data_IF_752006488029
#
_entry.id   IF_752006488029
#
_cell.length_a   1.000
_cell.length_b   1.000
_cell.length_c   1.000
_cell.angle_alpha   90.00
_cell.angle_beta   90.00
_cell.angle_gamma   90.00
#
_symmetry.space_group_name_H-M   'P 1'
#
loop_
_entity.id
_entity.type
_entity.pdbx_description
1 polymer ?
#
# COMPACT_ATOMS: atom_id res chain seq x y z
N UNK A 1 -3.87 38.77 -28.55
CA UNK A 1 -2.32 37.51 -27.65
C UNK A 1 -3.18 37.04 -25.88
N UNK A 2 -2.73 36.01 -25.93
CA UNK A 2 -3.13 34.52 -24.86
C UNK A 2 -4.79 34.42 -24.41
N UNK A 3 -5.24 32.90 -24.23
CA UNK A 3 -4.31 32.68 -23.32
C UNK A 3 -4.65 30.88 -23.98
N UNK A 4 -3.43 29.77 -23.71
CA UNK A 4 -3.76 28.62 -23.24
C UNK A 4 -4.22 27.99 -22.06
N UNK A 5 -5.58 28.27 -21.70
CA UNK A 5 -5.75 27.28 -20.51
C UNK A 5 -6.80 25.98 -20.79
N UNK A 6 -5.82 25.12 -21.43
CA UNK A 6 -6.32 23.68 -20.98
C UNK A 6 -5.19 22.87 -21.07
N UNK A 7 -4.06 22.95 -22.18
CA UNK A 7 -2.75 21.86 -22.45
C UNK A 7 -2.50 21.43 -20.53
N UNK A 8 -2.26 22.20 -20.04
CA UNK A 8 -1.95 21.82 -18.46
C UNK A 8 -2.40 20.70 -18.08
N UNK A 9 -3.56 20.36 -18.59
CA UNK A 9 -4.36 18.96 -17.62
C UNK A 9 -3.37 18.02 -18.05
N UNK A 10 -3.13 17.35 -18.81
CA UNK A 10 -2.90 16.26 -19.88
C UNK A 10 -1.45 16.32 -19.57
N UNK A 11 -0.63 17.26 -19.26
CA UNK A 11 1.42 16.96 -19.89
C UNK A 11 1.34 16.48 -18.22
N UNK A 12 0.96 16.79 -17.05
CA UNK A 12 1.65 16.48 -16.05
C UNK A 12 1.12 15.00 -15.40
N UNK A 13 -0.32 14.73 -15.76
CA UNK A 13 -0.86 13.46 -16.26
C UNK A 13 -0.04 12.41 -16.60
N UNK A 14 0.13 12.80 -18.22
CA UNK A 14 1.30 12.05 -18.71
C UNK A 14 2.15 11.47 -18.61
N UNK A 15 3.32 12.61 -17.47
CA UNK A 15 4.08 12.67 -17.58
C UNK A 15 4.24 11.87 -16.01
N UNK A 16 3.40 11.50 -14.97
CA UNK A 16 2.89 10.61 -13.91
C UNK A 16 2.54 9.00 -14.37
N UNK A 17 1.70 9.05 -15.69
CA UNK A 17 1.38 7.56 -16.11
C UNK A 17 2.77 6.97 -16.48
N UNK A 18 3.46 7.95 -17.52
CA UNK A 18 5.01 7.19 -18.23
C UNK A 18 5.60 7.05 -16.94
N UNK A 19 5.85 7.59 -15.90
CA UNK A 19 6.63 7.37 -14.76
C UNK A 19 6.19 6.17 -13.77
N UNK A 20 5.44 6.25 -13.85
CA UNK A 20 4.87 4.86 -12.93
C UNK A 20 4.93 3.48 -13.80
N UNK A 21 4.84 3.87 -15.29
CA UNK A 21 5.17 2.48 -16.10
C UNK A 21 6.67 2.03 -15.55
N UNK A 22 7.37 3.25 -15.64
CA UNK A 22 8.85 2.65 -15.97
C UNK A 22 9.32 2.45 -14.52
N UNK A 23 9.15 2.63 -13.98
CA UNK A 23 9.11 2.58 -12.24
C UNK A 23 8.60 1.49 -12.04
N UNK A 24 7.65 0.96 -12.47
CA UNK A 24 7.28 -0.19 -12.52
C UNK A 24 8.09 -1.24 -13.02
N UNK A 25 8.71 -1.25 -14.37
CA UNK A 25 9.49 -2.29 -15.01
C UNK A 25 10.74 -1.93 -14.79
N UNK A 26 11.71 -0.86 -14.36
CA UNK A 26 12.79 -1.04 -13.90
C UNK A 26 12.99 -0.27 -12.68
N UNK A 27 12.18 -0.25 -11.92
CA UNK A 27 12.72 0.70 -10.34
C UNK A 27 12.64 2.14 -10.36
N UNK A 28 12.87 2.78 -9.27
CA UNK A 28 13.03 4.01 -9.19
C UNK A 28 14.64 4.42 -9.41
N UNK A 29 15.37 3.96 -9.34
CA UNK A 29 16.96 4.43 -9.31
C UNK A 29 17.34 3.55 -10.87
N UNK A 30 16.64 2.88 -11.77
CA UNK A 30 17.00 2.76 -12.96
C UNK A 30 16.49 3.96 -14.00
N UNK A 31 15.73 4.53 -13.27
CA UNK A 31 14.72 5.73 -14.69
C UNK A 31 15.13 6.51 -14.20
N UNK A 32 15.37 7.41 -15.57
CA UNK A 32 16.05 8.98 -15.68
C UNK A 32 14.80 9.97 -16.26
N UNK A 33 14.38 11.34 -15.23
CA UNK A 33 13.55 12.01 -15.57
C UNK A 33 13.43 12.38 -17.32
N UNK A 34 14.41 12.26 -17.94
CA UNK A 34 14.45 12.12 -19.71
C UNK A 34 13.84 11.19 -20.51
N UNK A 35 13.81 9.99 -19.57
CA UNK A 35 13.25 8.78 -20.25
C UNK A 35 12.16 8.74 -20.06
N UNK A 36 11.44 8.93 -18.71
CA UNK A 36 9.95 9.75 -18.41
C UNK A 36 9.34 10.13 -19.06
N UNK A 37 10.30 11.81 -19.56
CA UNK A 37 9.79 12.76 -20.29
C UNK A 37 10.00 12.16 -21.89
N UNK A 38 10.96 11.61 -22.53
CA UNK A 38 10.77 10.58 -24.33
C UNK A 38 9.63 9.66 -23.56
N UNK A 39 9.26 8.75 -23.13
CA UNK A 39 8.27 7.83 -23.25
C UNK A 39 7.12 8.62 -22.89
N UNK A 40 6.95 9.62 -22.07
CA UNK A 40 5.27 10.87 -22.25
C UNK A 40 5.11 11.30 -23.69
N UNK A 41 6.29 11.61 -24.22
CA UNK A 41 6.15 12.50 -25.72
C UNK A 41 6.29 13.76 -25.12
N UNK A 42 7.31 13.88 -24.20
CA UNK A 42 7.40 15.51 -23.82
C UNK A 42 9.29 16.16 -23.66
N UNK A 43 9.00 17.43 -23.64
CA UNK A 43 10.42 18.16 -23.16
C UNK A 43 10.55 17.77 -21.88
N UNK A 44 11.89 17.60 -21.67
CA UNK A 44 12.28 17.32 -20.29
C UNK A 44 12.07 18.44 -19.43
N UNK A 45 12.16 19.09 -19.92
CA UNK A 45 12.12 21.00 -18.94
C UNK A 45 10.72 21.08 -18.31
N UNK A 46 9.36 20.33 -18.80
CA UNK A 46 8.26 19.85 -18.59
C UNK A 46 8.01 19.09 -16.63
N UNK A 47 8.92 18.32 -16.98
CA UNK A 47 9.54 17.09 -15.66
C UNK A 47 9.95 18.42 -14.52
N UNK A 48 10.87 18.99 -14.43
CA UNK A 48 11.01 19.80 -13.48
C UNK A 48 10.06 21.11 -13.39
N UNK A 49 9.32 21.41 -14.56
CA UNK A 49 8.56 22.35 -14.21
C UNK A 49 7.32 21.78 -13.41
N UNK A 50 7.08 20.75 -13.74
CA UNK A 50 5.61 20.15 -13.06
C UNK A 50 5.76 19.48 -11.65
N UNK A 51 7.41 19.08 -11.54
CA UNK A 51 7.98 17.57 -10.44
C UNK A 51 8.89 18.71 -9.35
N UNK A 52 9.35 19.15 -10.00
CA UNK A 52 10.75 19.98 -9.77
C UNK A 52 12.05 19.11 -9.64
N UNK A 53 11.70 17.94 -9.56
CA UNK A 53 12.73 16.79 -8.85
C UNK A 53 12.18 15.20 -9.33
N UNK A 54 13.01 14.21 -9.44
CA UNK A 54 12.69 12.94 -9.63
C UNK A 54 11.98 12.53 -9.00
N UNK A 55 12.38 12.82 -7.14
CA UNK A 55 11.75 12.30 -6.22
C UNK A 55 10.18 13.32 -5.75
N UNK A 56 10.07 14.40 -6.50
CA UNK A 56 8.78 14.91 -6.65
C UNK A 56 7.72 14.30 -7.54
N UNK A 57 8.70 13.78 -8.47
CA UNK A 57 7.55 13.43 -9.42
C UNK A 57 7.24 11.18 -8.66
N UNK A 58 8.27 11.10 -8.20
CA UNK A 58 8.00 9.84 -7.14
C UNK A 58 6.72 9.86 -6.55
N UNK A 59 7.15 11.14 -6.04
CA UNK A 59 6.04 11.31 -4.54
C UNK A 59 4.49 11.53 -5.23
N UNK A 60 4.58 12.17 -6.61
CA UNK A 60 3.34 11.88 -7.41
C UNK A 60 2.63 10.88 -7.98
N UNK A 61 3.80 9.90 -8.22
CA UNK A 61 3.10 8.60 -8.77
C UNK A 61 2.82 7.57 -7.11
N UNK A 62 3.55 8.00 -5.78
CA UNK A 62 2.83 7.57 -4.70
C UNK A 62 2.02 8.05 -4.44
N UNK A 63 1.22 9.36 -4.90
CA UNK A 63 -0.11 9.79 -4.42
C UNK A 63 -1.29 9.63 -5.18
N UNK A 64 -0.55 9.22 -6.33
CA UNK A 64 -1.78 8.71 -7.18
C UNK A 64 -1.85 7.06 -6.89
N UNK A 65 -1.03 6.50 -7.00
CA UNK A 65 -0.88 4.79 -6.86
C UNK A 65 -1.63 4.51 -5.18
N UNK A 66 -1.48 5.15 -4.05
CA UNK A 66 -2.56 5.24 -2.96
C UNK A 66 -3.94 5.72 -2.77
N UNK A 67 -4.40 6.92 -4.21
CA UNK A 67 -5.32 7.22 -4.60
C UNK A 67 -6.16 6.15 -4.79
N UNK A 68 -5.88 5.67 -6.09
CA UNK A 68 -5.97 4.44 -6.51
C UNK A 68 -6.41 3.18 -6.15
N UNK A 69 -5.73 2.67 -4.69
CA UNK A 69 -5.52 1.28 -3.99
C UNK A 69 -6.87 2.34 -2.73
N UNK A 70 -6.86 3.42 -2.13
CA UNK A 70 -7.82 3.75 -0.88
C UNK A 70 -9.35 3.73 -1.74
N UNK A 71 -9.29 4.30 -3.29
CA UNK A 71 -10.59 4.30 -3.73
C UNK A 71 -11.55 2.46 -4.01
N UNK A 72 -10.02 2.20 -4.64
CA UNK A 72 -10.60 0.21 -4.81
C UNK A 72 -11.51 -0.35 -3.60
N UNK A 73 -10.12 0.38 -1.99
CA UNK A 73 -10.58 -0.17 -1.13
C UNK A 73 -12.32 0.09 -0.58
N UNK A 74 -12.57 1.08 -0.72
CA UNK A 74 -13.43 2.37 -0.61
C UNK A 74 -15.24 1.94 -1.41
N UNK A 75 -14.86 0.82 -2.40
CA UNK A 75 -15.28 0.45 -3.26
C UNK A 75 -15.83 -1.12 -2.73
N UNK A 76 -15.43 -1.56 -1.62
CA UNK A 76 -15.92 -3.14 -1.63
C UNK A 76 -17.09 -2.62 -0.35
N UNK A 77 -17.35 -1.81 0.42
CA UNK A 77 -18.42 -1.77 0.81
C UNK A 77 -19.32 -0.98 0.23
N UNK A 78 -19.51 -0.80 -0.99
CA UNK A 78 -20.67 0.04 -2.06
C UNK A 78 -21.40 -0.91 -2.79
N UNK A 79 -22.18 -1.59 -2.37
CA UNK A 79 -23.51 -2.10 -2.55
C UNK A 79 -23.24 -3.84 -2.74
N UNK A 80 -23.91 -4.30 -1.94
CA UNK A 80 -24.31 -5.83 -1.90
C UNK A 80 -23.03 -6.49 -1.24
N UNK A 81 -22.37 -5.73 -0.52
CA UNK A 81 -21.80 -6.22 0.63
C UNK A 81 -22.53 -6.87 1.85
N UNK A 82 -23.48 -6.97 1.87
CA UNK A 82 -24.28 -7.62 2.97
C UNK A 82 -24.94 -8.96 3.02
N UNK A 83 -25.05 -9.18 1.05
CA UNK A 83 -25.62 -10.06 0.59
C UNK A 83 -24.33 -11.26 -0.18
N UNK A 84 -23.40 -10.96 0.39
CA UNK A 84 -21.92 -12.13 -0.51
C UNK A 84 -21.08 -12.39 0.80
N UNK A 85 -21.25 -13.94 0.41
CA UNK A 85 -20.39 -14.94 1.09
C UNK A 85 -18.96 -14.44 1.54
N UNK A 86 -18.23 -14.29 2.74
CA UNK A 86 -16.99 -13.82 2.65
C UNK A 86 -15.63 -14.28 2.22
N UNK A 87 -15.70 -15.19 1.73
CA UNK A 87 -14.44 -15.90 0.33
C UNK A 87 -15.11 -15.13 -0.96
N UNK A 88 -16.09 -14.71 -1.22
CA UNK A 88 -16.08 -13.96 -2.84
C UNK A 88 -15.83 -12.74 -2.29
N UNK A 89 -15.92 -11.89 -1.32
CA UNK A 89 -15.62 -11.05 -1.12
C UNK A 89 -13.98 -10.78 -0.68
N UNK A 90 -13.39 -11.35 0.07
CA UNK A 90 -11.80 -11.72 0.16
C UNK A 90 -11.29 -12.00 -1.45
N UNK A 91 -11.94 -13.14 -2.26
CA UNK A 91 -11.77 -13.30 -3.72
C UNK A 91 -11.84 -11.88 -4.66
N UNK A 92 -12.97 -10.92 -4.38
CA UNK A 92 -12.89 -9.57 -5.15
C UNK A 92 -11.23 -9.09 -4.75
N UNK A 93 -11.84 -8.73 -3.39
CA UNK A 93 -10.82 -7.76 -2.68
C UNK A 93 -8.98 -8.17 -2.81
N UNK A 94 -9.02 -9.23 -3.52
CA UNK A 94 -7.75 -10.10 -3.77
C UNK A 94 -7.09 -10.29 -5.41
N UNK A 95 -8.21 -10.07 -5.99
CA UNK A 95 -8.13 -9.67 -7.31
C UNK A 95 -8.31 -8.53 -7.63
N UNK A 96 -9.22 -7.17 -6.57
CA UNK A 96 -8.87 -6.05 -7.31
C UNK A 96 -7.34 -5.37 -6.64
N UNK A 97 -6.96 -5.85 -5.23
CA UNK A 97 -5.51 -5.57 -4.66
C UNK A 97 -4.61 -6.15 -5.69
N UNK A 98 -4.34 -7.58 -5.65
CA UNK A 98 -3.28 -7.65 -6.60
C UNK A 98 -3.67 -8.43 -8.00
N UNK A 99 -4.62 -8.16 -9.02
CA UNK A 99 -4.84 -9.26 -9.73
C UNK A 99 -5.36 -7.80 -10.79
N UNK A 100 -5.48 -6.51 -10.54
CA UNK A 100 -6.50 -5.64 -11.68
C UNK A 100 -5.01 -4.56 -12.11
N UNK A 101 -4.21 -4.63 -11.82
CA UNK A 101 -3.54 -3.32 -12.73
C UNK A 101 -1.46 -4.47 -12.76
N UNK A 102 -1.26 -4.65 -13.79
CA UNK A 102 0.26 -5.27 -13.82
C UNK A 102 1.06 -4.36 -13.51
N UNK A 103 0.73 -2.83 -14.22
CA UNK A 103 1.86 -1.84 -13.67
C UNK A 103 2.15 -1.49 -12.26
N UNK A 104 0.21 -1.50 -11.66
CA UNK A 104 0.23 -0.88 -10.08
C UNK A 104 1.38 -1.92 -9.38
N UNK A 105 1.11 -3.46 -9.47
CA UNK A 105 2.02 -4.30 -8.65
C UNK A 105 3.59 -4.42 -9.07
N UNK A 106 3.87 -4.31 -10.43
CA UNK A 106 5.05 -4.14 -10.55
C UNK A 106 5.76 -2.81 -9.63
N UNK A 107 4.91 -1.48 -9.68
CA UNK A 107 5.40 -0.65 -9.05
C UNK A 107 5.64 -0.63 -7.68
N UNK A 108 4.31 -1.17 -6.95
CA UNK A 108 4.21 -1.68 -5.44
C UNK A 108 5.45 -2.51 -5.13
N UNK A 109 5.82 -3.61 -6.00
CA UNK A 109 6.88 -4.24 -5.43
C UNK A 109 8.02 -3.85 -5.39
N UNK A 110 8.20 -2.81 -6.43
CA UNK A 110 9.77 -2.13 -6.48
C UNK A 110 9.65 -1.19 -4.77
N UNK A 111 8.37 -0.23 -5.19
CA UNK A 111 8.56 0.67 -4.12
C UNK A 111 8.64 0.02 -2.30
N UNK A 112 8.24 -1.11 -2.91
CA UNK A 112 7.90 -1.87 -0.96
C UNK A 112 9.43 -2.78 -0.55
N UNK A 113 9.61 -3.30 -2.32
CA UNK A 113 11.42 -4.28 -1.51
C UNK A 113 12.28 -3.12 -1.91
N UNK A 114 12.61 -2.29 -2.39
CA UNK A 114 14.04 -1.72 -2.59
C UNK A 114 13.86 -0.52 -1.97
N UNK A 115 12.69 0.03 -1.50
CA UNK A 115 12.68 1.58 -0.76
C UNK A 115 12.30 1.35 0.93
N UNK A 116 13.38 0.99 1.24
CA UNK A 116 13.26 0.50 2.82
C UNK A 116 12.45 1.52 3.72
N UNK A 117 12.84 3.02 3.37
CA UNK A 117 12.11 4.43 4.51
C UNK A 117 10.63 4.37 3.76
N UNK A 118 10.76 5.14 2.42
CA UNK A 118 9.66 5.40 1.77
C UNK A 118 8.56 3.97 1.52
N UNK A 119 8.66 2.94 1.50
CA UNK A 119 8.11 1.80 0.83
C UNK A 119 7.70 1.50 2.37
N UNK A 120 8.51 1.85 3.50
CA UNK A 120 7.37 1.64 4.67
C UNK A 120 5.97 2.91 5.06
N UNK A 121 7.11 3.80 4.69
CA UNK A 121 5.67 5.02 5.34
C UNK A 121 4.26 4.96 3.99
N UNK A 122 4.72 4.36 2.90
CA UNK A 122 3.67 3.80 1.84
C UNK A 122 2.68 2.70 2.07
N UNK A 123 3.57 1.60 2.74
CA UNK A 123 3.09 0.20 3.53
C UNK A 123 2.36 0.86 4.75
N UNK A 124 2.43 1.81 5.48
CA UNK A 124 1.62 2.38 6.57
C UNK A 124 0.92 3.49 6.15
N UNK A 125 0.41 4.56 5.16
CA UNK A 125 -0.38 4.28 4.22
C UNK A 125 -1.44 3.57 3.77
N UNK A 126 -1.11 2.37 3.28
CA UNK A 126 -1.80 1.32 2.61
C UNK A 126 -2.90 0.11 4.17
N UNK A 127 -1.39 0.10 5.28
CA UNK A 127 -2.18 -0.28 6.11
C UNK A 127 -3.42 0.25 6.94
N UNK A 128 -2.96 1.61 6.60
CA UNK A 128 -4.33 2.53 7.69
C UNK A 128 -5.78 2.72 6.85
N UNK A 129 -5.53 2.63 5.61
CA UNK A 129 -6.77 2.34 4.66
C UNK A 129 -7.38 1.21 4.68
N UNK A 130 -6.70 0.43 4.33
CA UNK A 130 -7.71 -1.22 4.58
C UNK A 130 -7.86 -1.72 5.67
N UNK A 131 -7.35 -0.81 7.03
CA UNK A 131 -8.12 -0.86 8.28
C UNK A 131 -9.19 0.05 8.84
N UNK A 132 -8.96 0.93 8.06
CA UNK A 132 -10.28 2.20 8.29
C UNK A 132 -11.65 1.42 7.68
N UNK A 133 -11.25 0.62 6.28
CA UNK A 133 -12.47 0.19 5.21
C UNK A 133 -12.67 -1.04 6.37
N UNK A 134 -12.26 -1.87 6.85
CA UNK A 134 -12.23 -3.13 7.99
C UNK A 134 -12.60 -2.87 8.67
N UNK A 135 -12.47 -1.86 9.46
CA UNK A 135 -13.48 -1.39 10.60
C UNK A 135 -15.35 -0.78 10.21
N UNK A 136 -15.37 -0.09 9.39
CA UNK A 136 -16.54 0.42 8.36
C UNK A 136 -17.36 -1.39 8.11
N UNK A 137 -16.49 -1.88 7.67
CA UNK A 137 -17.27 -3.22 7.05
C UNK A 137 -17.60 -4.04 8.55
N UNK A 138 -16.99 -4.11 9.18
CA UNK A 138 -17.11 -4.64 10.89
C UNK A 138 -18.51 -3.94 11.54
N UNK A 139 -18.34 -3.02 11.37
CA UNK A 139 -19.91 -1.94 12.08
C UNK A 139 -21.18 -2.60 11.10
N UNK A 140 -20.77 -2.47 9.91
CA UNK A 140 -22.06 -2.85 9.27
C UNK A 140 -22.46 -4.48 9.55
N UNK A 141 -21.73 -5.47 9.26
CA UNK A 141 -21.99 -6.59 9.16
C UNK A 141 -22.12 -7.06 10.77
N UNK A 142 -21.82 -6.40 12.06
CA UNK A 142 -22.02 -6.68 12.95
C UNK A 142 -21.23 -8.07 13.37
N UNK A 143 -19.86 -7.66 13.27
CA UNK A 143 -18.98 -9.10 13.28
C UNK A 143 -18.03 -8.24 14.35
N UNK A 144 -18.09 -8.47 15.55
CA UNK A 144 -17.42 -7.43 16.91
C UNK A 144 -15.68 -7.79 16.48
N UNK A 145 -15.55 -6.94 15.73
CA UNK A 145 -14.13 -6.23 15.90
C UNK A 145 -13.54 -7.10 16.81
N UNK A 146 -11.92 -7.77 16.76
CA UNK A 146 -11.11 -8.51 17.64
C UNK A 146 -11.13 -7.39 18.84
N UNK A 147 -11.81 -7.37 19.80
CA UNK A 147 -11.22 -6.18 20.89
C UNK A 147 -9.74 -6.54 20.82
N UNK A 148 -8.98 -5.19 21.05
CA UNK A 148 -7.64 -5.93 21.17
C UNK A 148 -7.30 -6.59 22.69
N UNK A 149 -6.65 -7.70 22.58
CA UNK A 149 -6.66 -8.75 23.76
C UNK A 149 -5.86 -7.72 24.82
N UNK A 150 -6.51 -7.67 26.18
CA UNK A 150 -5.66 -6.69 27.34
C UNK A 150 -4.58 -7.54 27.30
N UNK A 151 -3.07 -6.65 27.20
CA UNK A 151 -1.77 -7.09 27.24
C UNK A 151 -1.69 -7.81 28.42
N UNK A 152 -1.81 -9.37 28.65
CA UNK A 152 -1.34 -9.84 30.01
C UNK A 152 -0.32 -9.68 30.68
N UNK A 153 -0.47 -8.82 31.79
CA UNK A 153 0.78 -8.64 33.14
C UNK A 153 2.07 -9.87 32.89
N UNK A 154 2.82 -9.42 32.16
CA UNK A 154 3.80 -10.36 32.42
C UNK A 154 4.20 -10.80 34.03
N UNK A 155 3.48 -11.78 34.31
CA UNK A 155 3.71 -11.74 35.94
C UNK A 155 3.70 -13.75 36.43
N UNK A 156 4.09 -14.63 35.37
CA UNK A 156 4.79 -16.09 36.27
C UNK A 156 6.22 -15.83 35.89
N UNK A 157 6.91 -15.33 37.02
CA UNK A 157 8.29 -16.19 37.12
C UNK A 157 8.67 -17.83 37.59
N UNK A 158 8.89 -18.16 36.73
CA UNK A 158 9.56 -19.33 36.52
C UNK A 158 10.26 -19.78 38.15
N UNK A 159 9.62 -20.43 38.87
CA UNK A 159 10.33 -20.80 39.79
C UNK A 159 10.86 -22.03 39.33
N UNK A 160 12.79 -22.64 39.77
CA UNK A 160 12.88 -23.84 39.51
C UNK A 160 12.43 -24.58 39.90
N UNK A 161 12.44 -26.26 39.91
CA UNK A 161 12.14 -27.06 40.43
C UNK A 161 13.02 -27.60 41.04
N UNK A 162 13.07 -28.33 42.48
CA UNK A 162 13.58 -28.58 42.87
C UNK A 162 14.46 -30.20 42.79
N UNK A 163 15.78 -30.45 43.00
CA UNK A 163 15.90 -31.62 42.76
C UNK A 163 15.50 -32.72 44.27
N UNK A 164 14.35 -33.09 44.26
CA UNK A 164 14.55 -34.56 45.60
C UNK A 164 14.42 -35.62 44.50
N UNK A 165 15.34 -36.19 44.77
CA UNK A 165 15.70 -37.44 45.12
C UNK A 165 16.79 -38.02 46.39
N UNK A 166 15.77 -37.68 47.99
CA UNK A 166 16.40 -38.77 48.80
C UNK A 166 16.78 -40.20 48.71
N UNK A 167 17.91 -40.31 49.25
CA UNK A 167 18.15 -41.64 49.21
C UNK A 167 17.81 -42.49 50.52
N UNK A 168 17.44 -43.84 50.57
CA UNK A 168 17.51 -44.65 51.68
C UNK A 168 16.21 -44.97 52.47
N UNK A 169 16.07 -46.57 52.14
CA UNK A 169 15.90 -47.62 53.11
C UNK A 169 14.52 -47.64 54.24
N UNK A 170 13.63 -49.31 53.78
CA UNK A 170 13.71 -50.18 54.07
C UNK A 170 12.98 -51.14 54.11
N UNK A 171 12.69 -52.73 54.00
CA UNK A 171 12.41 -54.09 54.32
C UNK A 171 13.51 -55.42 53.33
#
# INVERSE_FOLDING_TARGET
>A
MRAPAKADLTGRARLRQAALELFAEHGFEATSTRAVAAAAGLSPALVTRHFGSKEGLRAAVDEYVLDQMTGALRGLGAEGAEKRDLMTSLGEVTARLFGSDPVLRGYLRHALLEDGGRGAALFGHLLRGARRELRRLSEVHGVNACKPRPKRRRGRRYAPASPGWTTSASR
#
